data_IF_417231250114
#
_entry.id   IF_417231250114
#
_cell.length_a   1.000
_cell.length_b   1.000
_cell.length_c   1.000
_cell.angle_alpha   90.00
_cell.angle_beta   90.00
_cell.angle_gamma   90.00
#
_symmetry.space_group_name_H-M   'P 1'
#
loop_
_entity.id
_entity.type
_entity.pdbx_description
1 polymer ?
#
# COMPACT_ATOMS: atom_id res chain seq x y z
N UNK A 1 12.43 -6.74 -0.54
CA UNK A 1 10.63 -6.64 -0.90
C UNK A 1 10.63 -5.30 -0.67
N UNK A 2 10.34 -4.82 -2.48
CA UNK A 2 9.47 -3.31 -1.57
C UNK A 2 8.05 -3.29 -1.48
N UNK A 3 7.85 -2.15 -0.41
CA UNK A 3 6.48 -1.72 -0.11
C UNK A 3 5.78 -0.48 0.02
N UNK A 4 5.04 -0.16 -0.84
CA UNK A 4 4.88 1.43 -0.90
C UNK A 4 3.96 1.90 0.52
N UNK A 5 4.21 3.01 1.01
CA UNK A 5 3.54 3.91 2.34
C UNK A 5 2.65 5.04 1.51
N UNK A 6 1.80 4.32 0.47
CA UNK A 6 1.43 5.43 -0.65
C UNK A 6 0.05 3.95 -1.26
N UNK A 7 -1.04 4.57 -1.74
CA UNK A 7 -2.08 3.84 -2.47
C UNK A 7 -1.79 4.44 -3.82
N UNK A 8 -2.35 3.85 -4.82
CA UNK A 8 -2.59 4.31 -6.32
C UNK A 8 -4.21 4.29 -6.01
N UNK A 9 -4.67 5.31 -7.01
CA UNK A 9 -5.92 5.57 -7.10
C UNK A 9 -6.25 5.71 -8.11
N UNK A 10 -7.41 5.64 -8.77
CA UNK A 10 -8.10 6.05 -9.97
C UNK A 10 -9.61 6.84 -9.87
N UNK A 11 -10.19 7.82 -10.97
CA UNK A 11 -11.26 8.18 -11.27
C UNK A 11 -11.58 7.66 -12.50
N UNK A 12 -13.09 7.85 -12.33
CA UNK A 12 -14.13 7.75 -13.72
C UNK A 12 -14.31 6.29 -14.02
N UNK A 13 -14.35 5.57 -12.38
CA UNK A 13 -14.29 3.65 -12.63
C UNK A 13 -15.29 3.36 -12.95
N UNK A 14 -15.86 2.14 -13.37
CA UNK A 14 -17.04 2.09 -14.16
C UNK A 14 -17.91 0.43 -13.20
N UNK A 15 -16.70 -0.26 -12.01
CA UNK A 15 -17.25 -1.32 -11.36
C UNK A 15 -16.29 -2.00 -11.60
N UNK A 16 -16.52 -3.32 -10.65
CA UNK A 16 -15.31 -4.37 -11.21
C UNK A 16 -15.82 -5.56 -12.45
N UNK A 17 -14.66 -5.64 -13.51
CA UNK A 17 -14.71 -6.46 -14.40
C UNK A 17 -15.05 -7.68 -14.08
N UNK A 18 -15.46 -8.52 -13.14
CA UNK A 18 -15.94 -9.91 -13.20
C UNK A 18 -17.15 -9.97 -12.02
N UNK A 19 -17.69 -11.05 -11.92
CA UNK A 19 -19.20 -10.62 -11.72
C UNK A 19 -19.34 -11.24 -10.42
N UNK A 20 -17.52 -11.31 -9.65
CA UNK A 20 -17.30 -11.60 -8.12
C UNK A 20 -17.51 -10.77 -7.43
N UNK A 21 -17.03 -9.17 -7.56
CA UNK A 21 -16.80 -7.79 -7.13
C UNK A 21 -15.43 -7.89 -6.80
N UNK A 22 -14.62 -8.36 -7.30
CA UNK A 22 -13.11 -8.60 -6.53
C UNK A 22 -12.11 -7.37 -7.16
N UNK A 23 -11.22 -6.71 -6.99
CA UNK A 23 -10.33 -5.90 -6.63
C UNK A 23 -9.47 -5.58 -8.51
N UNK A 24 -10.37 -5.33 -9.49
CA UNK A 24 -10.11 -5.60 -10.84
C UNK A 24 -11.18 -4.50 -11.74
N UNK A 25 -10.94 -3.27 -11.64
CA UNK A 25 -11.74 -2.08 -11.99
C UNK A 25 -11.21 -1.91 -13.56
N UNK A 26 -12.44 -1.43 -13.87
CA UNK A 26 -11.67 -0.43 -15.56
C UNK A 26 -11.75 0.56 -15.15
N UNK A 27 -10.91 1.95 -15.13
CA UNK A 27 -10.69 3.50 -15.42
C UNK A 27 -11.05 3.65 -17.19
N UNK A 28 -12.31 4.71 -17.14
CA UNK A 28 -12.28 5.65 -18.32
C UNK A 28 -11.75 6.30 -18.82
N UNK A 29 -11.33 6.50 -19.62
CA UNK A 29 -10.83 8.08 -20.13
C UNK A 29 -11.66 9.21 -19.50
N UNK A 30 -11.19 10.58 -19.18
CA UNK A 30 -11.91 11.63 -18.93
C UNK A 30 -12.52 11.67 -19.84
N UNK A 31 -12.30 11.88 -21.25
CA UNK A 31 -13.23 12.50 -22.51
C UNK A 31 -13.46 11.20 -23.48
N UNK A 32 -14.40 10.80 -23.49
CA UNK A 32 -14.59 9.68 -24.69
C UNK A 32 -13.90 10.03 -26.09
N UNK A 33 -13.04 9.20 -26.20
CA UNK A 33 -12.28 8.78 -27.43
C UNK A 33 -10.91 9.44 -27.17
N UNK A 34 -10.48 9.74 -26.17
CA UNK A 34 -8.89 10.52 -25.20
C UNK A 34 -7.73 9.21 -24.71
N UNK A 35 -6.97 9.22 -24.59
CA UNK A 35 -6.03 8.31 -23.80
C UNK A 35 -6.16 9.00 -22.34
N UNK A 36 -6.54 10.03 -21.78
CA UNK A 36 -6.15 10.55 -20.85
C UNK A 36 -7.18 10.21 -19.72
N UNK A 37 -6.59 9.57 -18.87
CA UNK A 37 -7.08 8.90 -17.56
C UNK A 37 -6.76 9.32 -15.98
N UNK A 38 -7.96 9.46 -15.09
CA UNK A 38 -7.57 9.89 -13.97
C UNK A 38 -6.66 9.30 -12.84
N UNK A 39 -6.18 9.68 -11.89
CA UNK A 39 -5.93 9.03 -11.03
C UNK A 39 -4.20 9.85 -10.49
N UNK A 40 -3.59 8.55 -9.50
CA UNK A 40 -2.43 9.06 -8.67
C UNK A 40 -1.77 8.43 -7.74
N UNK A 41 -0.95 8.53 -6.90
CA UNK A 41 -0.47 7.96 -5.44
C UNK A 41 -0.89 9.28 -4.99
N UNK A 42 -1.28 8.46 -3.21
CA UNK A 42 -1.41 9.30 -2.46
C UNK A 42 -0.93 8.83 -0.75
N UNK A 43 0.06 9.75 -0.24
CA UNK A 43 0.23 8.67 0.95
C UNK A 43 -0.36 8.99 1.77
N UNK A 44 -0.16 7.28 2.39
CA UNK A 44 -1.11 7.01 3.45
C UNK A 44 -1.47 7.91 4.61
N UNK A 45 -1.11 8.70 5.15
CA UNK A 45 -1.19 9.77 6.04
C UNK A 45 -2.37 10.65 5.54
N UNK A 46 -2.20 11.08 3.87
CA UNK A 46 -3.40 11.64 3.64
C UNK A 46 -5.18 10.83 2.97
N UNK A 47 -4.89 9.63 2.75
CA UNK A 47 -6.09 8.62 2.50
C UNK A 47 -7.53 9.39 2.91
N UNK A 48 -7.46 9.92 4.37
CA UNK A 48 -8.68 10.25 4.87
C UNK A 48 -9.04 11.28 4.31
N UNK A 49 -8.16 12.84 4.12
CA UNK A 49 -8.24 14.23 4.01
C UNK A 49 -8.63 14.16 2.37
N UNK A 50 -8.81 13.31 1.89
CA UNK A 50 -9.34 13.54 0.03
C UNK A 50 -10.38 11.99 -0.01
N UNK A 51 -11.07 11.90 1.27
CA UNK A 51 -12.31 11.22 1.42
C UNK A 51 -12.31 9.64 1.14
N UNK A 52 -11.03 9.02 1.57
CA UNK A 52 -11.14 7.34 1.37
C UNK A 52 -11.34 7.66 3.17
N UNK A 53 -12.03 6.26 3.12
CA UNK A 53 -12.10 5.65 4.73
C UNK A 53 -11.63 4.75 4.56
N UNK A 54 -10.28 4.64 5.07
CA UNK A 54 -9.21 3.37 5.23
C UNK A 54 -10.08 2.41 6.33
N UNK A 55 -11.11 2.74 7.02
CA UNK A 55 -11.39 1.75 7.90
C UNK A 55 -12.58 0.78 7.49
N UNK A 56 -12.63 0.96 5.87
CA UNK A 56 -13.82 1.09 5.53
C UNK A 56 -12.88 -0.13 4.41
N UNK A 57 -12.29 -0.35 4.20
CA UNK A 57 -11.19 -1.23 3.35
C UNK A 57 -11.87 -2.68 3.46
N UNK A 58 -12.09 -2.95 2.06
CA UNK A 58 -12.83 -4.31 1.56
C UNK A 58 -11.22 -5.21 1.36
N UNK A 59 -11.32 -6.11 1.92
CA UNK A 59 -9.88 -7.14 1.97
C UNK A 59 -9.92 -7.88 0.64
N UNK A 60 -8.82 -8.00 -0.27
CA UNK A 60 -8.79 -8.98 -1.45
C UNK A 60 -7.89 -9.85 -1.13
N UNK A 61 -8.50 -11.67 -0.90
CA UNK A 61 -8.39 -12.52 -0.62
C UNK A 61 -6.57 -13.31 -1.29
N UNK A 62 -6.88 -12.96 -2.45
CA UNK A 62 -5.98 -13.34 -3.67
C UNK A 62 -4.23 -12.60 -3.73
N UNK A 63 -4.74 -11.36 -3.58
CA UNK A 63 -3.55 -10.17 -3.51
C UNK A 63 -2.99 -9.94 -2.28
N UNK A 64 -3.68 -10.52 -1.15
CA UNK A 64 -3.41 -9.96 0.15
C UNK A 64 -3.39 -8.71 0.37
N UNK A 65 -4.53 -7.89 -0.12
CA UNK A 65 -4.60 -6.22 -0.13
C UNK A 65 -5.36 -5.81 0.31
N UNK A 66 -5.35 -4.54 0.88
CA UNK A 66 -6.58 -4.17 0.74
C UNK A 66 -7.09 -3.17 -0.47
N UNK A 67 -8.77 -2.73 -0.28
CA UNK A 67 -8.80 -1.69 -1.37
C UNK A 67 -10.09 -0.92 -1.26
N UNK A 68 -10.90 0.40 -1.62
CA UNK A 68 -11.78 0.75 -1.48
C UNK A 68 -12.67 1.31 -2.73
N UNK A 69 -13.69 0.84 -3.07
CA UNK A 69 -14.43 1.20 -4.10
C UNK A 69 -15.69 1.81 -3.77
N UNK A 70 -15.53 3.01 -4.49
CA UNK A 70 -16.58 4.28 -3.58
C UNK A 70 -17.54 4.53 -5.38
N UNK A 71 -19.06 3.52 -5.66
CA UNK A 71 -19.32 3.46 -6.64
C UNK A 71 -20.10 4.89 -7.27
N UNK A 72 -20.48 5.85 -6.09
CA UNK A 72 -21.37 6.66 -6.13
C UNK A 72 -20.11 8.06 -6.32
N UNK A 73 -19.14 7.92 -6.37
CA UNK A 73 -17.94 8.73 -6.92
C UNK A 73 -17.39 8.36 -7.87
N UNK A 74 -17.03 6.84 -8.65
CA UNK A 74 -16.83 6.04 -9.11
C UNK A 74 -15.28 6.67 -9.46
N UNK A 75 -14.68 5.86 -7.95
CA UNK A 75 -13.03 6.05 -7.42
C UNK A 75 -12.72 5.16 -6.59
N UNK A 76 -11.93 4.53 -7.27
CA UNK A 76 -11.14 3.49 -6.58
C UNK A 76 -9.67 3.51 -6.08
N UNK A 77 -9.09 2.67 -5.00
CA UNK A 77 -7.77 2.90 -4.38
C UNK A 77 -7.25 1.28 -3.85
N UNK A 78 -6.26 1.26 -4.85
CA UNK A 78 -5.83 0.27 -3.85
C UNK A 78 -4.53 0.87 -3.04
N UNK A 79 -4.67 -0.29 -1.59
CA UNK A 79 -3.22 0.27 -1.06
C UNK A 79 -2.04 -0.65 0.34
N UNK A 80 -1.56 -0.16 0.73
CA UNK A 80 -0.90 -1.41 1.60
C UNK A 80 -1.74 -0.79 3.23
N UNK A 81 -2.03 -2.08 4.09
CA UNK A 81 -2.43 -1.49 5.37
C UNK A 81 -1.34 -1.78 6.49
N UNK A 82 -1.71 -2.14 7.87
CA UNK A 82 -1.05 -2.75 8.82
C UNK A 82 -1.14 -4.04 9.06
N UNK A 83 -2.36 -4.68 8.16
CA UNK A 83 -2.41 -5.77 7.68
C UNK A 83 -1.61 -6.60 6.52
N UNK A 84 -1.91 -6.07 5.48
CA UNK A 84 -0.58 -6.40 4.40
C UNK A 84 0.63 -6.43 4.44
N UNK A 85 1.10 -5.71 5.16
CA UNK A 85 2.68 -5.35 5.60
C UNK A 85 3.18 -6.01 6.08
N UNK A 86 2.37 -6.56 6.98
CA UNK A 86 2.91 -8.31 7.74
C UNK A 86 2.55 -9.47 7.59
N UNK A 87 1.92 -9.62 6.34
CA UNK A 87 1.60 -10.53 5.92
C UNK A 87 2.88 -10.89 4.50
N UNK A 88 2.96 -9.66 3.95
CA UNK A 88 4.03 -9.04 3.12
C UNK A 88 6.05 -9.69 4.05
N UNK A 89 5.90 -9.14 5.16
CA UNK A 89 7.12 -9.49 6.02
C UNK A 89 7.15 -10.90 5.79
N UNK A 90 6.02 -11.73 6.64
CA UNK A 90 5.89 -13.38 6.44
C UNK A 90 6.17 -13.99 5.13
N UNK A 91 6.04 -13.50 4.46
CA UNK A 91 6.57 -13.96 2.49
C UNK A 91 7.80 -13.63 2.84
N UNK A 92 8.13 -12.13 2.96
CA UNK A 92 9.80 -12.29 2.79
C UNK A 92 10.44 -13.18 3.72
N UNK A 93 10.11 -13.70 4.68
CA UNK A 93 10.76 -14.80 5.58
C UNK A 93 10.90 -16.03 5.06
N UNK A 94 9.62 -16.29 4.71
CA UNK A 94 9.53 -17.62 4.33
C UNK A 94 10.21 -18.00 2.93
N UNK A 95 10.44 -16.95 2.03
CA UNK A 95 11.25 -17.17 0.60
C UNK A 95 12.81 -16.85 0.95
N UNK A 96 13.29 -16.79 2.11
CA UNK A 96 14.55 -16.01 2.43
C UNK A 96 14.80 -14.89 1.76
N UNK A 97 14.27 -13.76 1.23
CA UNK A 97 14.24 -12.77 0.85
C UNK A 97 15.43 -11.68 1.58
N UNK A 98 16.40 -10.85 1.02
CA UNK A 98 17.48 -10.21 1.68
C UNK A 98 16.74 -9.11 2.54
N UNK A 99 15.18 -9.05 2.78
CA UNK A 99 14.41 -7.55 3.53
C UNK A 99 13.53 -7.07 3.21
N UNK A 100 13.49 -5.90 3.49
CA UNK A 100 12.25 -4.67 2.89
C UNK A 100 12.70 -3.55 2.73
N UNK A 101 12.50 -2.78 1.52
CA UNK A 101 12.41 -1.49 0.85
C UNK A 101 11.44 -0.80 1.08
N UNK A 102 11.23 0.61 1.42
CA UNK A 102 9.99 1.21 1.99
C UNK A 102 10.22 2.46 0.95
N UNK A 103 9.02 2.58 0.18
CA UNK A 103 8.62 3.90 -0.55
C UNK A 103 7.39 4.66 -0.02
N UNK A 104 7.59 5.36 0.85
CA UNK A 104 8.57 6.20 1.64
C UNK A 104 8.07 6.75 2.91
N UNK A 105 9.32 6.71 3.97
CA UNK A 105 8.82 6.75 5.45
C UNK A 105 8.00 8.05 5.72
N UNK A 106 7.93 9.02 4.69
CA UNK A 106 7.08 10.28 4.91
C UNK A 106 5.88 10.30 4.61
N UNK A 107 5.44 9.36 4.29
CA UNK A 107 4.07 8.96 3.66
C UNK A 107 3.41 8.10 4.58
N UNK A 108 4.05 7.69 5.71
CA UNK A 108 3.46 7.18 6.76
C UNK A 108 2.63 8.42 7.44
N UNK A 109 1.73 8.14 8.78
CA UNK A 109 1.24 8.60 9.91
C UNK A 109 1.97 8.73 10.77
N UNK A 110 1.60 9.91 11.67
CA UNK A 110 2.36 10.41 12.99
C UNK A 110 2.60 9.04 13.77
N UNK A 111 1.87 8.03 13.89
CA UNK A 111 1.79 6.90 14.86
C UNK A 111 2.73 5.93 14.32
N UNK A 112 3.55 5.80 12.94
CA UNK A 112 4.03 4.95 12.81
C UNK A 112 3.58 3.85 12.47
N UNK A 113 1.68 3.64 12.13
CA UNK A 113 1.54 2.76 11.62
C UNK A 113 2.28 1.84 10.69
N UNK A 114 2.48 1.69 9.32
CA UNK A 114 3.14 1.18 8.85
C UNK A 114 4.55 0.71 8.87
N UNK A 115 5.14 1.46 9.52
CA UNK A 115 6.71 1.16 9.65
C UNK A 115 6.83 0.68 11.00
N UNK A 116 5.95 0.52 12.07
CA UNK A 116 5.68 -0.48 13.32
C UNK A 116 5.30 -1.96 12.70
N UNK A 117 4.44 -2.05 11.49
CA UNK A 117 3.95 -3.05 10.95
C UNK A 117 5.28 -3.75 9.82
N UNK A 118 6.38 -3.35 9.46
CA UNK A 118 7.71 -3.74 8.96
C UNK A 118 8.87 -4.02 10.48
N UNK A 119 9.15 -2.64 10.70
CA UNK A 119 9.83 -2.55 11.68
C UNK A 119 9.75 -4.32 12.73
N UNK A 120 8.95 -4.16 13.71
CA UNK A 120 8.48 -5.35 14.89
C UNK A 120 8.80 -6.87 14.48
N UNK A 121 9.34 -7.27 12.34
CA UNK A 121 9.86 -8.07 12.12
C UNK A 121 11.13 -8.63 12.48
N UNK A 122 11.18 -9.97 13.10
CA UNK A 122 12.57 -10.51 13.55
C UNK A 122 13.00 -10.21 12.04
N UNK A 123 13.67 -9.79 10.95
CA UNK A 123 13.92 -9.85 9.72
C UNK A 123 15.72 -10.16 10.27
N UNK A 124 16.41 -10.30 11.11
CA UNK A 124 17.74 -10.03 11.51
C UNK A 124 18.15 -11.14 12.12
N UNK A 125 19.03 -11.96 11.69
CA UNK A 125 19.91 -12.99 12.28
C UNK A 125 20.96 -11.97 12.84
N UNK A 126 20.55 -12.59 14.35
CA UNK A 126 21.40 -11.99 15.55
C UNK A 126 22.47 -12.35 15.83
N UNK A 127 23.48 -12.21 15.13
CA UNK A 127 24.97 -12.55 15.10
C UNK A 127 25.77 -11.79 14.64
N UNK A 128 25.69 -10.28 14.89
CA UNK A 128 26.51 -9.41 14.75
C UNK A 128 27.16 -8.06 15.45
N UNK A 129 27.69 -8.42 16.06
CA UNK A 129 28.11 -7.31 17.12
C UNK A 129 29.23 -6.40 16.18
N UNK A 130 28.37 -6.08 15.44
CA UNK A 130 29.18 -4.55 14.73
C UNK A 130 28.87 -3.01 15.59
N UNK A 131 29.57 -3.04 16.73
CA UNK A 131 30.01 -1.74 17.30
C UNK A 131 30.51 -0.91 16.60
N UNK A 132 30.37 0.29 15.77
CA UNK A 132 31.13 1.17 15.05
C UNK A 132 31.17 2.27 15.51
N UNK A 133 32.54 2.66 15.47
CA UNK A 133 33.05 3.72 16.00
C UNK A 133 33.61 4.66 15.12
N UNK A 134 32.90 5.96 14.81
CA UNK A 134 33.02 6.81 14.61
C UNK A 134 33.84 8.30 14.93
N UNK A 135 35.04 8.34 14.80
CA UNK A 135 36.15 9.69 14.60
C UNK A 135 35.39 10.67 14.26
N UNK A 136 34.96 11.27 14.96
CA UNK A 136 34.56 13.21 14.66
C UNK A 136 35.74 13.96 15.01
N UNK A 137 36.78 14.20 13.71
CA UNK A 137 37.18 14.86 13.44
C UNK A 137 37.40 16.36 13.66
#
# INVERSE_FOLDING_TARGET
MGVPFFGAYWKNVEGPIDAKGEMWFTAKPKTKGSDQYEGGYIPWRNMKSIGFNVSSATWHQDSRTPFIWLPEKQEFLGFENARSLREKVEYTKAHSLGGITIWSIEMDNDNDTLLNSVYSADLCYSNRNDTIYYNCG
#
